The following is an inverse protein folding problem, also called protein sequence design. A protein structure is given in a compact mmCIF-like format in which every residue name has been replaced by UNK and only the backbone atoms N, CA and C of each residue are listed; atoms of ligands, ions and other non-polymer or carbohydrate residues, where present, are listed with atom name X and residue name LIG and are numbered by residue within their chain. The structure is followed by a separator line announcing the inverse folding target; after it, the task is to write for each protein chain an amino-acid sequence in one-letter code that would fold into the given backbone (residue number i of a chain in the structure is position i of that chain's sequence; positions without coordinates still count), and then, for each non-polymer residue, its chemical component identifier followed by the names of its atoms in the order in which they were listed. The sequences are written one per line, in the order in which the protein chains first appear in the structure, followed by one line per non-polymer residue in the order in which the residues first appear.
data_IF_484421207017
#
_entry.id   IF_484421207017
#
_cell.length_a   1.000
_cell.length_b   1.000
_cell.length_c   1.000
_cell.angle_alpha   90.00
_cell.angle_beta   90.00
_cell.angle_gamma   90.00
#
_symmetry.space_group_name_H-M   'P 1'
#
loop_
_entity.id
_entity.type
_entity.pdbx_description
1 polymer ?
#
# COMPACT_ATOMS: atom_id res chain seq x y z
N UNK A 1 -14.87 -11.11 -17.91
CA UNK A 1 -13.77 -10.73 -17.19
C UNK A 1 -13.75 -9.75 -16.04
N UNK A 2 -14.85 -9.03 -16.69
CA UNK A 2 -15.15 -7.83 -15.55
C UNK A 2 -15.71 -8.88 -13.96
N UNK A 3 -16.34 -9.33 -13.93
CA UNK A 3 -17.02 -9.90 -12.72
C UNK A 3 -15.79 -10.78 -12.21
N UNK A 4 -15.20 -11.68 -12.64
CA UNK A 4 -14.18 -12.04 -12.38
C UNK A 4 -12.85 -11.06 -11.96
N UNK A 5 -12.64 -10.23 -12.44
CA UNK A 5 -11.83 -8.69 -11.62
C UNK A 5 -12.67 -8.65 -10.06
N UNK A 6 -13.67 -8.38 -10.56
CA UNK A 6 -14.36 -7.80 -9.09
C UNK A 6 -14.55 -9.03 -7.86
N UNK A 7 -14.30 -10.27 -8.17
CA UNK A 7 -14.28 -11.65 -7.47
C UNK A 7 -12.79 -11.36 -6.56
N UNK A 8 -11.97 -11.51 -7.43
CA UNK A 8 -10.39 -11.32 -7.13
C UNK A 8 -10.42 -9.93 -6.20
N UNK A 9 -10.81 -9.06 -6.79
CA UNK A 9 -10.13 -8.04 -5.98
C UNK A 9 -10.98 -7.94 -4.91
N UNK A 10 -11.94 -8.21 -4.32
CA UNK A 10 -13.07 -8.70 -3.09
C UNK A 10 -12.15 -9.45 -2.24
N UNK A 11 -12.08 -10.71 -2.77
CA UNK A 11 -11.68 -12.10 -1.93
C UNK A 11 -10.40 -11.27 -1.84
N UNK A 12 -9.33 -11.06 -2.77
CA UNK A 12 -8.23 -11.20 -2.35
C UNK A 12 -7.46 -9.91 -1.19
N UNK A 13 -8.35 -8.67 -0.92
CA UNK A 13 -8.56 -7.73 -0.20
C UNK A 13 -8.80 -8.48 1.34
N UNK A 14 -9.75 -8.73 1.16
CA UNK A 14 -10.43 -9.78 2.38
C UNK A 14 -9.14 -10.98 2.67
N UNK A 15 -8.81 -11.48 2.40
CA UNK A 15 -7.73 -12.58 2.63
C UNK A 15 -6.39 -11.56 3.36
N UNK A 16 -5.95 -10.80 2.56
CA UNK A 16 -4.53 -9.61 2.73
C UNK A 16 -5.05 -8.94 3.70
N UNK A 17 -6.55 -9.03 4.40
CA UNK A 17 -6.71 -7.72 5.78
C UNK A 17 -6.04 -9.11 6.68
N UNK A 18 -7.42 -9.92 6.58
CA UNK A 18 -7.42 -11.46 7.73
C UNK A 18 -5.34 -11.91 7.68
N UNK A 19 -4.45 -12.21 6.80
CA UNK A 19 -3.69 -12.05 6.97
C UNK A 19 -2.42 -11.36 7.68
N UNK A 20 -2.91 -10.06 7.20
CA UNK A 20 -1.68 -8.95 7.19
C UNK A 20 -2.12 -7.65 7.50
N UNK A 21 -2.81 -7.56 8.95
CA UNK A 21 -3.66 -6.44 9.38
C UNK A 21 -2.58 -5.62 10.11
N UNK A 22 -1.58 -6.06 10.25
CA UNK A 22 -0.43 -5.39 10.99
C UNK A 22 0.69 -5.20 10.17
N UNK A 23 1.67 -4.56 9.90
CA UNK A 23 2.69 -4.40 9.80
C UNK A 23 3.73 -4.96 10.78
N UNK A 24 4.85 -6.23 10.28
CA UNK A 24 5.54 -6.93 11.29
C UNK A 24 6.51 -5.60 12.16
N UNK A 25 6.88 -5.00 13.31
CA UNK A 25 7.16 -4.48 13.98
C UNK A 25 8.42 -3.62 13.70
N UNK A 26 9.34 -5.27 13.69
CA UNK A 26 10.51 -4.93 13.47
C UNK A 26 11.14 -3.70 11.66
N UNK A 27 10.19 -4.78 10.84
CA UNK A 27 10.20 -4.81 9.63
C UNK A 27 9.75 -2.80 9.77
N UNK A 28 8.67 -2.52 10.40
CA UNK A 28 8.11 -0.78 10.41
C UNK A 28 9.16 0.00 10.66
N UNK A 29 9.80 -0.48 11.58
CA UNK A 29 10.73 0.47 12.50
C UNK A 29 12.06 0.44 11.25
N UNK A 30 12.24 -0.32 10.57
CA UNK A 30 13.44 -0.82 9.84
C UNK A 30 12.96 0.33 8.73
N UNK A 31 12.12 0.80 8.45
CA UNK A 31 11.57 1.81 6.98
C UNK A 31 11.25 2.78 8.12
N UNK A 32 11.04 3.44 8.77
CA UNK A 32 10.95 4.22 9.61
C UNK A 32 12.59 4.71 9.68
N UNK A 33 13.41 3.93 9.97
CA UNK A 33 14.57 4.54 10.41
C UNK A 33 15.13 5.26 9.32
N UNK A 34 14.63 5.39 8.23
CA UNK A 34 14.81 6.21 6.99
C UNK A 34 14.27 7.27 7.01
N UNK A 35 13.17 7.24 7.47
CA UNK A 35 12.29 8.83 7.55
C UNK A 35 12.89 9.83 8.21
N UNK A 36 12.25 11.08 7.60
CA UNK A 36 13.17 12.13 8.44
C UNK A 36 11.77 13.37 7.97
N UNK A 37 11.65 14.16 9.42
CA UNK A 37 10.15 15.14 9.26
C UNK A 37 10.31 16.08 8.13
N UNK A 38 9.32 16.59 7.42
CA UNK A 38 9.36 17.16 6.39
C UNK A 38 9.67 16.88 5.12
N UNK A 39 10.23 15.39 5.06
CA UNK A 39 10.29 15.56 3.61
C UNK A 39 9.16 14.29 3.37
N UNK A 40 9.23 14.39 1.99
CA UNK A 40 8.10 14.11 0.87
C UNK A 40 8.08 12.50 1.12
N UNK A 41 7.31 11.18 1.92
CA UNK A 41 7.61 9.82 1.56
C UNK A 41 6.66 9.05 0.52
N UNK A 42 7.01 8.42 0.07
CA UNK A 42 6.17 7.30 -1.25
C UNK A 42 5.98 6.36 -1.04
N UNK A 43 4.60 5.50 -0.98
CA UNK A 43 4.86 4.11 -0.86
C UNK A 43 4.04 3.34 -2.13
N UNK A 44 4.78 3.10 -3.29
CA UNK A 44 4.03 2.31 -4.29
C UNK A 44 3.94 1.04 -3.44
N UNK A 45 2.44 0.63 -3.98
CA UNK A 45 2.10 -0.74 -3.37
C UNK A 45 1.68 -0.52 -1.79
N UNK A 46 1.18 0.64 -1.58
CA UNK A 46 0.82 0.49 -0.02
C UNK A 46 -0.59 -0.09 0.32
N UNK A 47 -1.09 -0.97 -0.71
CA UNK A 47 -2.54 -1.78 -0.33
C UNK A 47 -2.94 -1.25 0.45
N UNK A 48 -3.58 -1.74 1.69
CA UNK A 48 -4.52 -0.89 3.05
C UNK A 48 -3.93 -0.17 4.08
N UNK A 49 -2.67 0.14 3.84
CA UNK A 49 -2.02 0.94 4.26
C UNK A 49 -1.44 0.21 5.73
N UNK A 50 -0.86 -0.86 5.78
CA UNK A 50 -0.46 -1.37 6.70
C UNK A 50 1.02 -0.50 7.13
N UNK A 51 2.00 -0.14 6.77
CA UNK A 51 2.92 0.64 6.65
C UNK A 51 2.63 1.89 6.78
N UNK A 52 1.95 2.69 5.68
CA UNK A 52 1.52 4.44 5.78
C UNK A 52 0.53 4.46 6.96
N UNK A 53 -0.18 4.25 7.45
CA UNK A 53 -1.05 4.32 8.65
C UNK A 53 0.28 4.80 9.46
N UNK A 54 0.58 3.81 9.70
CA UNK A 54 1.84 3.86 11.15
C UNK A 54 2.85 5.32 10.66
N UNK A 55 3.17 5.39 9.52
CA UNK A 55 3.54 6.70 9.05
C UNK A 55 3.05 8.01 9.01
N UNK A 56 2.15 8.26 9.09
CA UNK A 56 1.32 8.75 9.19
C UNK A 56 1.02 9.10 10.63
N UNK A 57 1.06 8.36 11.25
CA UNK A 57 0.71 8.34 12.92
C UNK A 57 1.86 9.26 13.73
N UNK A 58 3.05 9.18 12.93
CA UNK A 58 4.02 9.94 13.29
C UNK A 58 4.44 10.92 12.78
N UNK A 59 3.27 11.39 12.42
CA UNK A 59 3.22 12.96 11.18
C UNK A 59 4.29 13.25 10.39
N UNK A 60 4.51 12.20 9.72
CA UNK A 60 5.37 12.10 8.61
C UNK A 60 4.40 12.53 7.15
N UNK A 61 5.26 12.71 6.22
CA UNK A 61 4.03 13.11 4.91
C UNK A 61 4.61 11.96 4.10
N UNK A 62 3.82 11.31 4.13
CA UNK A 62 3.37 10.09 3.25
C UNK A 62 2.29 9.87 2.08
N UNK A 63 2.72 9.43 0.79
CA UNK A 63 1.69 9.17 -0.21
C UNK A 63 1.63 7.78 -0.38
N UNK A 64 0.83 7.36 -1.13
CA UNK A 64 0.42 5.60 -1.58
C UNK A 64 -0.21 5.86 -2.74
N UNK A 65 0.29 4.90 -3.40
CA UNK A 65 0.08 4.45 -4.95
C UNK A 65 -0.56 2.73 -4.91
N UNK A 66 -1.66 2.44 -5.22
CA UNK A 66 -2.05 1.21 -5.59
C UNK A 66 -3.17 1.05 -6.47
N UNK A 67 -2.52 -0.10 -7.60
CA UNK A 67 -3.67 -0.66 -8.35
C UNK A 67 -4.80 -0.86 -7.69
N UNK A 68 -5.69 -1.68 -6.76
CA UNK A 68 -6.70 -1.98 -5.92
C UNK A 68 -7.46 -0.90 -5.23
N UNK A 69 -8.29 -0.57 -5.69
CA UNK A 69 -9.34 0.14 -5.28
C UNK A 69 -10.18 -0.79 -4.17
N UNK A 70 -10.19 -1.42 -3.89
CA UNK A 70 -10.09 -2.30 -3.28
C UNK A 70 -9.76 -2.21 -2.12
N UNK A 71 -8.89 -1.88 -1.88
CA UNK A 71 -7.33 -2.14 -0.92
C UNK A 71 -7.25 -0.41 0.00
N UNK A 72 -7.51 0.61 -1.66
CA UNK A 72 -7.29 1.78 -1.05
C UNK A 72 -8.74 2.54 -0.28
N UNK A 73 -9.56 1.51 -0.79
CA UNK A 73 -11.00 1.99 0.20
C UNK A 73 -10.51 1.30 1.55
N UNK A 74 -10.45 0.52 1.47
CA UNK A 74 -9.66 -0.43 3.28
C UNK A 74 -8.87 1.05 4.07
N UNK A 75 -8.25 0.98 3.51
CA UNK A 75 -7.02 2.29 3.87
C UNK A 75 -7.93 3.36 4.13
N UNK A 76 -8.65 3.81 3.63
CA UNK A 76 -9.45 4.96 3.32
C UNK A 76 -10.65 5.15 5.45
N UNK A 77 -10.88 3.49 4.99
CA UNK A 77 -12.07 3.65 6.38
C UNK A 77 -10.90 3.86 7.42
N UNK A 78 -9.79 3.27 7.40
CA UNK A 78 -8.77 3.21 8.75
C UNK A 78 -7.98 4.91 8.93
N UNK A 79 -8.07 5.44 7.34
CA UNK A 79 -7.38 6.83 7.81
C UNK A 79 -7.91 7.84 6.59
N UNK A 80 -9.28 8.64 6.80
CA UNK A 80 -9.94 8.87 6.01
C UNK A 80 -8.90 10.27 5.07
N UNK A 81 -7.87 10.55 5.88
CA UNK A 81 -7.08 11.56 5.28
C UNK A 81 -5.36 11.14 4.78
N UNK A 82 -5.92 9.78 4.08
CA UNK A 82 -4.66 9.17 3.55
C UNK A 82 -4.43 9.90 2.27
N UNK A 83 -3.14 10.02 1.69
CA UNK A 83 -3.07 10.70 0.68
C UNK A 83 -2.64 9.61 -0.44
N UNK A 84 -3.72 9.23 -1.30
CA UNK A 84 -3.73 7.79 -1.92
C UNK A 84 -3.76 8.24 -3.25
N UNK A 85 -3.56 7.52 -3.97
CA UNK A 85 -4.41 7.61 -5.64
C UNK A 85 -4.33 6.31 -6.08
N UNK A 86 -5.05 5.77 -6.97
CA UNK A 86 -5.32 4.70 -7.31
C UNK A 86 -4.62 4.38 -9.22
N UNK A 87 -3.43 3.66 -9.00
CA UNK A 87 -3.15 3.70 -10.16
C UNK A 87 -2.26 2.43 -10.23
N UNK A 88 -1.74 2.00 -11.68
CA UNK A 88 -1.09 1.21 -11.78
C UNK A 88 0.53 1.89 -12.21
N UNK A 89 1.46 1.57 -10.86
CA UNK A 89 2.47 1.76 -10.97
C UNK A 89 3.26 2.27 -12.22
N UNK A 90 3.46 1.12 -13.31
CA UNK A 90 4.05 0.86 -14.28
C UNK A 90 3.78 2.84 -15.46
N UNK A 91 2.36 2.51 -15.16
CA UNK A 91 2.00 3.91 -16.00
C UNK A 91 2.01 5.03 -15.36
N UNK A 92 2.43 5.36 -13.99
CA UNK A 92 2.03 6.39 -13.38
C UNK A 92 2.86 7.17 -13.47
N UNK A 93 2.66 8.76 -14.10
CA UNK A 93 3.99 9.60 -14.29
C UNK A 93 3.89 10.78 -13.58
N UNK A 94 4.64 10.70 -12.52
CA UNK A 94 4.29 11.64 -11.45
C UNK A 94 5.53 12.79 -11.24
N UNK A 95 5.12 14.02 -11.16
CA UNK A 95 5.74 15.18 -11.70
C UNK A 95 6.36 15.75 -10.16
N UNK A 96 5.98 14.93 -8.81
CA UNK A 96 6.70 15.28 -7.89
C UNK A 96 7.56 14.35 -7.46
N UNK A 97 8.24 15.25 -6.64
CA UNK A 97 10.09 14.79 -6.44
C UNK A 97 9.63 14.08 -4.92
N UNK A 98 9.96 12.82 -4.84
CA UNK A 98 10.28 12.00 -3.33
C UNK A 98 11.47 12.51 -2.70
N UNK A 99 11.56 12.12 -1.29
CA UNK A 99 12.61 12.13 -0.98
C UNK A 99 13.25 10.48 -0.20
N UNK A 100 12.42 9.43 -0.19
CA UNK A 100 12.53 8.65 0.41
C UNK A 100 11.16 7.76 -0.38
N UNK A 101 11.60 6.92 -1.09
CA UNK A 101 10.43 5.70 -1.90
C UNK A 101 10.85 4.13 -0.72
N UNK A 102 9.75 3.77 -0.43
CA UNK A 102 9.98 2.07 -0.27
C UNK A 102 8.73 1.28 -0.68
N UNK A 103 9.29 0.11 -0.69
CA UNK A 103 8.20 -0.96 -1.26
C UNK A 103 8.43 -2.03 0.23
N UNK A 104 7.79 -2.62 0.42
CA UNK A 104 7.49 -3.82 1.21
C UNK A 104 6.96 -4.83 0.36
N UNK A 105 7.74 -5.79 0.32
CA UNK A 105 7.63 -6.99 -0.69
C UNK A 105 7.92 -8.40 0.15
N UNK A 106 7.52 -8.94 0.74
CA UNK A 106 7.69 -10.56 1.73
C UNK A 106 7.95 -11.09 0.63
N UNK A 107 8.18 -12.30 0.76
CA UNK A 107 7.83 -13.30 -0.58
C UNK A 107 6.37 -14.08 -0.54
N UNK A 108 5.64 -13.95 0.93
CA UNK A 108 4.31 -14.70 1.18
C UNK A 108 3.21 -13.40 0.37
N UNK A 109 3.95 -11.98 0.41
CA UNK A 109 3.00 -11.01 0.18
C UNK A 109 3.29 -10.66 -1.85
N UNK A 110 4.30 -11.17 -2.23
CA UNK A 110 4.41 -11.29 -3.10
C UNK A 110 3.72 -12.56 -3.73
N UNK A 111 3.35 -13.78 -3.40
CA UNK A 111 3.09 -14.66 -4.04
C UNK A 111 1.73 -14.40 -4.05
N UNK A 112 1.07 -14.01 -2.58
CA UNK A 112 -0.36 -13.35 -2.85
C UNK A 112 -0.86 -12.61 -3.84
N UNK A 113 -0.27 -11.72 -4.15
CA UNK A 113 -0.18 -10.31 -5.07
C UNK A 113 0.13 -10.79 -6.37
N UNK A 114 1.08 -12.03 -6.80
CA UNK A 114 1.17 -12.23 -8.23
C UNK A 114 -0.24 -13.37 -8.62
N UNK A 115 -0.72 -13.84 -7.33
CA UNK A 115 -1.85 -14.57 -7.50
C UNK A 115 -3.14 -14.05 -8.19
N UNK A 116 -3.48 -13.14 -7.40
CA UNK A 116 -4.31 -12.37 -7.14
C UNK A 116 -4.51 -11.70 -8.47
N UNK A 117 -3.26 -10.93 -9.03
CA UNK A 117 -3.06 -10.08 -10.18
C UNK A 117 -2.93 -11.19 -11.81
N UNK A 118 -2.15 -12.47 -11.59
CA UNK A 118 -2.07 -13.60 -12.84
C UNK A 118 -3.53 -14.32 -12.90
N UNK A 119 -4.68 -14.24 -11.87
CA UNK A 119 -5.98 -14.41 -12.16
C UNK A 119 -6.88 -13.45 -13.09
N UNK A 120 -6.40 -13.07 -13.21
CA UNK A 120 -7.03 -12.02 -14.72
C UNK A 120 -6.70 -12.30 -15.78
#
# INVERSE_FOLDING_TARGET
MELKQNYYGSLCTEMYEILHKKAPQDELEFYLSYAKQGEKILEPLCGSGRFLIPFMERGLHISGIDLSGEMLEKLKQKASDAQVIQADITDYACEEKFHYIFIFVSISLFLFISKCYNSF
#
